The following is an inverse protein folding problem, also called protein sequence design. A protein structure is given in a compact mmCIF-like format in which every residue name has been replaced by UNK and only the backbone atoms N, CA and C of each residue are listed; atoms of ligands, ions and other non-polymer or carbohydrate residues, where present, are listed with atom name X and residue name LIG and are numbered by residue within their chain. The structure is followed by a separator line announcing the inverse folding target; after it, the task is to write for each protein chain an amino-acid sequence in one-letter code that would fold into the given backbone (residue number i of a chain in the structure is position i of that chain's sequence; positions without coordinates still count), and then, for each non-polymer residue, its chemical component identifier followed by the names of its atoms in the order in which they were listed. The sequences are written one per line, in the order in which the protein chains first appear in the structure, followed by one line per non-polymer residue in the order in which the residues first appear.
data_IF_237287381820
#
_entry.id   IF_237287381820
#
_cell.length_a   1.000
_cell.length_b   1.000
_cell.length_c   1.000
_cell.angle_alpha   90.00
_cell.angle_beta   90.00
_cell.angle_gamma   90.00
#
_symmetry.space_group_name_H-M   'P 1'
#
loop_
_entity.id
_entity.type
_entity.pdbx_description
1 polymer ?
#
# COMPACT_ATOMS: atom_id res chain seq x y z
N UNK A 1 0.43 6.85 -27.02
CA UNK A 1 1.22 5.42 -25.77
C UNK A 1 -0.41 5.35 -24.89
N UNK A 2 -0.72 4.73 -25.13
CA UNK A 2 -1.86 4.10 -24.17
C UNK A 2 -0.97 2.16 -23.62
N UNK A 3 -0.67 1.89 -24.69
CA UNK A 3 -0.57 0.59 -25.24
C UNK A 3 0.37 -0.10 -23.96
N UNK A 4 1.76 0.43 -23.29
CA UNK A 4 2.44 -0.01 -22.59
C UNK A 4 1.68 0.22 -21.26
N UNK A 5 1.02 0.68 -20.58
CA UNK A 5 -0.07 1.16 -19.35
C UNK A 5 -1.06 -0.31 -19.67
N UNK A 6 -1.20 -0.51 -20.47
CA UNK A 6 -2.39 -1.88 -21.07
C UNK A 6 -1.82 -2.93 -20.77
N UNK A 7 -0.69 -3.03 -21.10
CA UNK A 7 0.35 -4.43 -21.26
C UNK A 7 0.85 -4.51 -19.87
N UNK A 8 1.28 -3.98 -19.52
CA UNK A 8 1.56 -3.58 -17.73
C UNK A 8 0.52 -4.04 -16.74
N UNK A 9 -0.66 -3.05 -16.89
CA UNK A 9 -1.79 -3.86 -16.33
C UNK A 9 -2.43 -4.83 -16.65
N UNK A 10 -2.16 -5.57 -17.54
CA UNK A 10 -3.01 -6.95 -18.19
C UNK A 10 -1.92 -8.29 -17.97
N UNK A 11 -0.54 -7.92 -17.91
CA UNK A 11 0.68 -8.91 -17.63
C UNK A 11 1.00 -8.85 -16.27
N UNK A 12 0.47 -8.31 -15.44
CA UNK A 12 1.03 -8.36 -13.98
C UNK A 12 0.68 -9.70 -13.37
N UNK A 13 -0.40 -10.28 -13.66
CA UNK A 13 -0.94 -11.40 -13.09
C UNK A 13 0.29 -12.72 -13.11
N UNK A 14 0.37 -12.26 -14.47
CA UNK A 14 1.24 -13.25 -15.29
C UNK A 14 2.86 -13.37 -14.30
N UNK A 15 3.45 -11.81 -14.12
CA UNK A 15 4.49 -11.96 -13.28
C UNK A 15 4.55 -12.07 -11.90
N UNK A 16 3.09 -11.62 -11.18
CA UNK A 16 2.68 -12.11 -9.77
C UNK A 16 2.99 -13.85 -10.03
N UNK A 17 2.38 -14.42 -10.86
CA UNK A 17 2.43 -15.85 -11.01
C UNK A 17 4.11 -16.31 -11.15
N UNK A 18 5.01 -15.51 -11.97
CA UNK A 18 6.75 -15.88 -11.48
C UNK A 18 6.92 -15.61 -10.95
N UNK A 19 6.58 -14.30 -9.79
CA UNK A 19 7.44 -13.75 -8.95
C UNK A 19 6.64 -15.89 -7.32
N UNK A 20 5.71 -15.94 -7.74
CA UNK A 20 5.56 -17.14 -6.80
C UNK A 20 5.78 -18.46 -7.04
N UNK A 21 6.47 -18.22 -8.30
CA UNK A 21 7.33 -19.69 -8.74
C UNK A 21 8.82 -19.22 -8.27
N UNK A 22 9.18 -18.58 -8.21
CA UNK A 22 10.58 -18.33 -8.16
C UNK A 22 10.92 -17.74 -6.07
N UNK A 23 9.89 -17.10 -5.61
CA UNK A 23 9.76 -16.74 -4.23
C UNK A 23 9.23 -17.35 -3.53
N UNK A 24 9.58 -17.77 -1.97
CA UNK A 24 8.27 -18.16 -1.14
C UNK A 24 7.40 -17.77 -0.72
N UNK A 25 6.47 -18.30 -0.73
CA UNK A 25 4.69 -18.29 -1.22
C UNK A 25 4.76 -16.29 -0.24
N UNK A 26 5.15 -16.06 0.98
CA UNK A 26 4.96 -15.23 1.56
C UNK A 26 5.49 -13.84 1.00
N UNK A 27 6.72 -13.91 0.55
CA UNK A 27 7.90 -13.26 0.00
C UNK A 27 6.66 -12.84 -1.10
N UNK A 28 6.45 -13.72 -2.19
CA UNK A 28 6.13 -13.61 -3.02
C UNK A 28 4.42 -12.40 -3.00
N UNK A 29 3.69 -12.83 -1.93
CA UNK A 29 2.76 -11.70 -1.79
C UNK A 29 3.36 -10.74 -1.60
N UNK A 30 3.95 -10.60 -0.61
CA UNK A 30 4.74 -8.96 -0.20
C UNK A 30 5.33 -8.38 -1.38
N UNK A 31 6.22 -9.31 -2.24
CA UNK A 31 6.98 -8.51 -3.40
C UNK A 31 5.67 -7.87 -4.62
N UNK A 32 4.89 -9.11 -5.19
CA UNK A 32 3.21 -8.80 -6.06
C UNK A 32 2.46 -7.25 -5.06
N UNK A 33 2.48 -7.44 -4.03
CA UNK A 33 1.44 -6.23 -3.82
C UNK A 33 2.37 -4.77 -3.82
N UNK A 34 3.60 -5.28 -3.47
CA UNK A 34 4.01 -3.61 -2.96
C UNK A 34 4.52 -3.47 -4.45
N UNK A 35 5.40 -4.02 -5.46
CA UNK A 35 5.72 -3.91 -7.10
C UNK A 35 4.67 -3.79 -7.72
N UNK A 36 3.54 -4.53 -7.05
CA UNK A 36 1.91 -3.84 -8.19
C UNK A 36 1.78 -2.46 -7.58
N UNK A 37 1.75 -2.15 -6.21
CA UNK A 37 1.35 -0.85 -6.04
C UNK A 37 2.15 -0.29 -6.33
N UNK A 38 3.50 0.40 -6.47
CA UNK A 38 4.05 0.73 -6.59
C UNK A 38 4.83 0.93 -8.19
N UNK A 39 4.78 0.08 -8.95
CA UNK A 39 5.00 -0.31 -10.41
C UNK A 39 4.13 0.44 -11.07
N UNK A 40 2.48 -0.41 -11.12
CA UNK A 40 1.62 -0.44 -12.11
C UNK A 40 1.08 1.06 -12.56
N UNK A 41 0.73 1.07 -13.40
CA UNK A 41 0.39 2.48 -14.45
C UNK A 41 -1.16 3.17 -13.38
N UNK A 42 -1.42 4.15 -13.28
CA UNK A 42 -2.56 5.11 -12.66
C UNK A 42 -3.43 5.29 -13.73
N UNK A 43 -4.97 5.45 -13.60
CA UNK A 43 -5.82 6.04 -14.18
C UNK A 43 -6.11 5.65 -15.71
N UNK A 44 -5.42 4.02 -15.43
CA UNK A 44 -5.83 3.39 -16.90
C UNK A 44 -6.61 2.01 -16.31
N UNK A 45 -7.78 1.36 -16.74
CA UNK A 45 -8.64 0.58 -16.63
C UNK A 45 -9.63 0.79 -17.16
N UNK A 46 -9.92 -0.73 -17.25
CA UNK A 46 -11.20 -1.40 -18.62
C UNK A 46 -12.26 -1.32 -17.98
N UNK A 47 -13.58 -0.55 -18.11
CA UNK A 47 -14.53 -0.79 -17.76
C UNK A 47 -15.35 -2.15 -17.92
N UNK A 48 -15.60 -2.89 -17.43
CA UNK A 48 -16.49 -4.05 -17.27
C UNK A 48 -17.89 -4.08 -16.54
N UNK A 49 -18.88 -4.23 -17.91
CA UNK A 49 -20.13 -4.51 -17.51
C UNK A 49 -20.65 -5.63 -16.70
N UNK A 50 -21.36 -5.16 -15.16
CA UNK A 50 -21.46 -5.96 -14.27
C UNK A 50 -20.47 -6.50 -13.32
N UNK A 51 -19.16 -6.52 -13.67
CA UNK A 51 -17.64 -6.48 -12.69
C UNK A 51 -17.33 -5.07 -12.20
N UNK A 52 -16.12 -5.16 -10.83
CA UNK A 52 -15.68 -4.17 -10.70
C UNK A 52 -14.95 -3.70 -11.97
N UNK A 53 -14.25 -2.43 -12.26
CA UNK A 53 -13.29 -1.92 -13.33
C UNK A 53 -12.31 -2.38 -13.25
N UNK A 54 -11.90 -3.10 -14.32
CA UNK A 54 -10.64 -3.47 -14.48
C UNK A 54 -9.32 -2.70 -14.30
N UNK A 55 -9.01 -2.18 -12.73
CA UNK A 55 -7.76 -0.92 -12.50
C UNK A 55 -6.32 -1.70 -11.95
N UNK A 56 -5.86 -0.97 -11.42
CA UNK A 56 -4.39 -1.22 -11.01
C UNK A 56 -4.82 -2.49 -9.70
N UNK A 57 -5.99 -1.68 -8.74
CA UNK A 57 -6.34 -2.80 -8.12
C UNK A 57 -6.53 -4.01 -7.87
N UNK A 58 -7.60 -4.24 -8.92
CA UNK A 58 -8.29 -5.60 -9.59
C UNK A 58 -6.72 -6.45 -10.07
N UNK A 59 -6.12 -5.91 -11.06
CA UNK A 59 -4.88 -6.01 -11.63
C UNK A 59 -3.98 -7.00 -10.36
N UNK A 60 -3.75 -6.48 -9.23
CA UNK A 60 -2.67 -6.62 -7.99
C UNK A 60 -3.25 -8.06 -7.00
N UNK A 61 -4.88 -7.42 -6.90
CA UNK A 61 -5.32 -8.98 -6.15
C UNK A 61 -5.39 -9.86 -7.26
N UNK A 62 -6.30 -9.76 -8.63
CA UNK A 62 -6.09 -11.13 -9.53
C UNK A 62 -4.87 -12.08 -9.42
N UNK A 63 -3.92 -11.09 -9.23
CA UNK A 63 -2.68 -11.53 -9.41
C UNK A 63 -2.21 -12.30 -8.15
N UNK A 64 -2.25 -11.63 -7.22
CA UNK A 64 -1.89 -12.22 -5.93
C UNK A 64 -3.10 -13.74 -5.83
N UNK A 65 -4.48 -13.49 -5.52
CA UNK A 65 -5.54 -14.50 -5.60
C UNK A 65 -5.33 -16.08 -6.77
N UNK A 66 -4.90 -15.55 -7.96
CA UNK A 66 -4.59 -16.62 -8.88
C UNK A 66 -2.60 -17.20 -7.94
N UNK A 67 -1.99 -16.79 -7.55
CA UNK A 67 -0.61 -16.92 -7.06
C UNK A 67 -0.65 -17.49 -5.81
N UNK A 68 -1.54 -17.28 -4.99
CA UNK A 68 -2.12 -17.96 -3.73
C UNK A 68 -2.96 -19.17 -4.14
N UNK A 69 -3.49 -19.39 -5.15
CA UNK A 69 -4.62 -20.54 -5.54
C UNK A 69 -3.34 -21.50 -6.46
N UNK A 70 -2.93 -21.23 -7.15
CA UNK A 70 -1.65 -21.99 -7.85
C UNK A 70 -0.37 -22.57 -7.03
N UNK A 71 -0.29 -21.96 -6.01
CA UNK A 71 0.85 -22.29 -5.08
C UNK A 71 1.17 -22.50 -3.87
N UNK A 72 0.01 -22.15 -3.02
CA UNK A 72 -0.71 -22.20 -1.54
C UNK A 72 -2.00 -22.33 -1.56
N UNK A 73 -2.56 -23.47 -2.05
CA UNK A 73 -4.01 -22.93 -2.22
C UNK A 73 -4.27 -24.17 -0.41
N UNK A 74 -3.78 -24.84 -0.09
CA UNK A 74 -3.68 -25.04 1.07
C UNK A 74 -3.69 -24.05 2.52
N UNK A 75 -3.01 -23.26 2.06
CA UNK A 75 -3.29 -22.05 3.39
C UNK A 75 -4.55 -20.99 3.50
N UNK A 76 -5.37 -21.44 1.95
CA UNK A 76 -7.14 -20.78 2.52
C UNK A 76 -7.90 -21.52 3.51
N UNK A 77 -7.31 -22.88 3.58
CA UNK A 77 -8.21 -23.38 4.58
C UNK A 77 -8.23 -22.81 6.36
N UNK A 78 -6.68 -22.10 6.39
CA UNK A 78 -6.60 -21.27 7.28
C UNK A 78 -7.57 -19.87 7.80
N UNK A 79 -7.83 -19.89 6.96
CA UNK A 79 -8.98 -18.50 6.88
C UNK A 79 -10.44 -19.31 8.27
N UNK A 80 -10.13 -18.56 9.14
CA UNK A 80 -11.23 -18.66 10.00
C UNK A 80 -11.72 -17.30 10.67
N UNK A 81 -13.04 -17.16 10.19
CA UNK A 81 -13.78 -15.65 10.73
C UNK A 81 -13.70 -15.65 12.24
N UNK A 82 -13.07 -14.75 12.51
CA UNK A 82 -13.19 -14.58 14.29
C UNK A 82 -13.75 -12.78 14.18
N UNK A 83 -13.88 -12.30 15.57
CA UNK A 83 -14.88 -11.36 15.90
C UNK A 83 -13.91 -10.46 15.33
N UNK A 84 -12.37 -10.49 15.34
CA UNK A 84 -12.06 -9.43 14.90
C UNK A 84 -11.61 -8.60 13.14
N UNK A 85 -12.72 -9.80 12.53
CA UNK A 85 -12.84 -9.91 10.84
C UNK A 85 -14.37 -8.66 10.41
N UNK A 86 -15.10 -9.11 12.05
CA UNK A 86 -16.36 -8.20 11.57
C UNK A 86 -16.36 -6.89 11.36
N UNK A 87 -15.39 -6.11 11.46
CA UNK A 87 -15.30 -4.55 10.84
C UNK A 87 -14.94 -4.41 9.20
N UNK A 88 -14.27 -5.52 8.74
CA UNK A 88 -14.35 -5.55 7.29
C UNK A 88 -15.17 -6.33 6.47
N UNK A 89 -15.85 -6.92 7.24
CA UNK A 89 -16.81 -7.72 7.00
C UNK A 89 -18.08 -6.48 6.44
N UNK A 90 -18.57 -6.23 7.67
CA UNK A 90 -19.31 -5.29 7.63
C UNK A 90 -18.56 -3.84 6.74
N UNK A 91 -17.69 -3.16 6.38
CA UNK A 91 -17.61 -2.63 5.68
C UNK A 91 -17.47 -3.42 4.31
N UNK A 92 -17.15 -4.53 3.65
CA UNK A 92 -17.33 -4.92 2.30
C UNK A 92 -19.05 -5.22 1.90
N UNK A 93 -19.55 -5.39 3.52
CA UNK A 93 -21.28 -5.70 3.15
C UNK A 93 -21.90 -4.19 3.20
N UNK A 94 -21.48 -2.85 3.72
CA UNK A 94 -22.30 -1.14 4.01
C UNK A 94 -22.69 -1.42 2.27
N UNK A 95 -22.08 -1.28 1.24
CA UNK A 95 -22.59 -0.77 -0.03
C UNK A 95 -24.22 -1.39 -0.59
N UNK A 96 -24.24 -2.53 0.11
CA UNK A 96 -25.18 -3.33 -0.40
C UNK A 96 -26.73 -2.44 0.48
N UNK A 97 -26.13 -2.04 1.33
CA UNK A 97 -27.36 -1.39 2.65
C UNK A 97 -26.98 -0.05 2.27
N UNK A 98 -26.59 0.59 1.81
CA UNK A 98 -26.36 1.88 0.86
C UNK A 98 -27.38 1.94 -0.16
N UNK A 99 -26.92 1.24 -1.42
CA UNK A 99 -27.81 0.65 -2.56
C UNK A 99 -29.56 0.88 -2.00
N UNK A 100 -29.58 -0.04 -1.32
CA UNK A 100 -31.06 -0.61 -1.08
C UNK A 100 -31.83 0.50 -0.13
N UNK A 101 -30.87 1.52 0.57
CA UNK A 101 -31.31 2.32 1.18
C UNK A 101 -31.30 3.77 0.00
N UNK A 102 -30.49 4.02 -0.70
CA UNK A 102 -30.87 5.16 -2.12
C UNK A 102 -31.78 4.64 -3.51
N UNK A 103 -32.37 3.19 -2.99
CA UNK A 103 -33.03 2.87 -4.27
C UNK A 103 -32.43 2.57 -5.19
N UNK A 104 -31.35 2.78 -5.53
CA UNK A 104 -30.28 2.47 -6.75
C UNK A 104 -30.39 0.74 -7.20
N UNK A 105 -30.82 0.05 -6.00
CA UNK A 105 -30.71 -1.47 -7.17
C UNK A 105 -30.14 -2.26 -6.45
N UNK A 106 -30.12 -3.60 -6.52
CA UNK A 106 -29.76 -4.85 -6.05
C UNK A 106 -28.35 -5.01 -6.44
N UNK A 107 -28.13 -5.23 -8.54
CA UNK A 107 -27.17 -4.71 -8.72
C UNK A 107 -26.06 -3.92 -8.32
N UNK A 108 -26.57 -2.49 -8.15
CA UNK A 108 -25.83 -1.46 -7.85
C UNK A 108 -25.19 -1.82 -6.18
N UNK A 109 -26.05 -2.77 -5.57
CA UNK A 109 -25.21 -2.94 -4.24
C UNK A 109 -24.11 -4.00 -4.08
N UNK A 110 -24.59 -4.77 -5.26
CA UNK A 110 -23.45 -6.58 -5.63
C UNK A 110 -22.27 -5.71 -6.05
N UNK A 111 -22.63 -4.92 -6.88
CA UNK A 111 -20.99 -4.90 -7.82
C UNK A 111 -20.18 -3.70 -6.59
N UNK A 112 -21.05 -3.07 -5.64
CA UNK A 112 -20.10 -1.87 -4.77
C UNK A 112 -19.56 -3.07 -3.49
N UNK A 113 -19.92 -4.02 -3.07
CA UNK A 113 -19.82 -5.19 -2.38
C UNK A 113 -18.77 -5.76 -2.63
N UNK A 114 -18.63 -6.37 -4.29
CA UNK A 114 -17.57 -6.85 -4.80
C UNK A 114 -16.33 -5.94 -5.23
N UNK A 115 -16.64 -4.54 -5.24
CA UNK A 115 -15.50 -3.91 -5.56
C UNK A 115 -15.28 -2.93 -3.73
N UNK A 116 -15.60 -3.48 -2.88
CA UNK A 116 -15.26 -3.69 -1.46
C UNK A 116 -14.48 -4.99 -1.02
N UNK A 117 -14.81 -5.56 -1.56
CA UNK A 117 -14.09 -7.00 -1.79
C UNK A 117 -12.88 -6.83 -2.36
N UNK A 118 -13.00 -6.55 -2.95
CA UNK A 118 -11.30 -6.41 -3.88
C UNK A 118 -10.48 -5.44 -3.72
N UNK A 119 -11.24 -4.23 -3.32
CA UNK A 119 -9.91 -3.21 -2.60
C UNK A 119 -9.82 -3.68 -1.30
N UNK A 120 -10.70 -4.33 -0.40
CA UNK A 120 -9.81 -4.02 0.96
C UNK A 120 -10.39 -5.53 1.73
N UNK A 121 -11.36 -6.41 1.17
CA UNK A 121 -11.38 -7.68 1.69
C UNK A 121 -10.30 -8.74 1.53
N UNK A 122 -9.84 -8.76 0.21
CA UNK A 122 -9.04 -9.71 -0.28
C UNK A 122 -7.65 -9.40 0.56
N UNK A 123 -6.92 -8.33 0.09
CA UNK A 123 -5.74 -7.87 0.97
C UNK A 123 -5.76 -7.87 2.40
N UNK A 124 -6.79 -8.02 3.18
CA UNK A 124 -7.15 -7.95 4.49
C UNK A 124 -6.81 -9.78 5.11
N UNK A 125 -7.58 -10.14 4.17
CA UNK A 125 -7.25 -12.07 4.56
C UNK A 125 -5.77 -12.25 3.68
N UNK A 126 -5.75 -11.82 2.78
CA UNK A 126 -4.27 -12.55 2.43
C UNK A 126 -3.47 -11.93 3.53
N UNK A 127 -3.29 -10.74 3.95
CA UNK A 127 -2.16 -9.78 4.69
C UNK A 127 -2.39 -10.68 6.68
N UNK A 128 -3.78 -11.28 7.07
CA UNK A 128 -3.67 -11.95 8.27
C UNK A 128 -2.95 -13.59 7.93
N UNK A 129 -3.54 -13.85 6.71
CA UNK A 129 -3.11 -15.26 6.56
C UNK A 129 -1.48 -15.62 6.67
N UNK A 130 -0.82 -14.59 5.90
CA UNK A 130 0.72 -14.49 5.88
C UNK A 130 1.78 -14.05 7.05
N UNK A 131 1.11 -12.90 7.29
CA UNK A 131 1.48 -11.95 8.74
C UNK A 131 0.93 -11.71 9.64
N UNK A 132 0.24 -13.11 10.28
CA UNK A 132 -0.39 -12.88 11.95
C UNK A 132 0.84 -12.84 12.51
N UNK A 133 1.67 -13.55 12.18
CA UNK A 133 3.00 -14.51 13.15
C UNK A 133 4.25 -13.73 13.28
N UNK A 134 4.82 -13.27 14.41
CA UNK A 134 5.90 -12.68 14.64
C UNK A 134 7.07 -12.42 13.26
N UNK A 135 7.70 -13.46 12.90
CA UNK A 135 8.12 -13.29 11.59
C UNK A 135 7.88 -13.11 10.46
N UNK A 136 6.48 -13.22 9.94
CA UNK A 136 5.51 -12.80 9.12
C UNK A 136 5.37 -10.93 9.70
N UNK A 137 5.32 -10.25 10.21
CA UNK A 137 5.50 -8.94 10.62
C UNK A 137 6.65 -8.17 10.50
N UNK A 138 7.79 -8.97 10.98
CA UNK A 138 8.81 -8.65 10.18
C UNK A 138 9.36 -8.34 8.79
N UNK A 139 9.16 -9.49 8.37
CA UNK A 139 9.13 -9.94 7.03
C UNK A 139 8.79 -8.68 6.12
N UNK A 140 7.17 -8.27 6.28
CA UNK A 140 6.00 -7.44 5.75
C UNK A 140 6.90 -6.10 6.50
N UNK A 141 7.85 -5.90 7.50
CA UNK A 141 8.39 -4.50 7.43
C UNK A 141 9.35 -4.35 6.59
N UNK A 142 10.24 -5.62 6.35
CA UNK A 142 11.48 -5.57 5.88
C UNK A 142 10.90 -5.37 4.43
N UNK A 143 10.29 -5.94 3.92
CA UNK A 143 9.67 -5.67 2.88
C UNK A 143 9.01 -4.71 2.53
N UNK A 144 8.41 -3.61 3.09
CA UNK A 144 8.12 -2.18 3.18
C UNK A 144 9.16 -1.33 3.00
N UNK A 145 10.79 -1.62 3.85
CA UNK A 145 11.54 -0.50 3.94
C UNK A 145 12.08 -0.93 2.65
N UNK A 146 12.69 -2.07 2.15
CA UNK A 146 13.34 -2.54 1.18
C UNK A 146 12.39 -1.72 0.13
N UNK A 147 11.24 -1.91 -0.54
CA UNK A 147 10.60 -1.93 -1.58
C UNK A 147 10.91 0.26 -1.51
N UNK A 148 10.25 0.43 -0.45
CA UNK A 148 10.84 2.04 -0.57
C UNK A 148 12.32 2.24 -0.73
N UNK A 149 13.42 2.43 0.28
CA UNK A 149 14.75 2.53 -0.50
C UNK A 149 15.01 2.02 -2.07
N UNK A 150 14.55 1.07 -2.52
CA UNK A 150 14.10 0.60 -4.22
C UNK A 150 13.61 1.66 -4.97
N UNK A 151 12.75 2.50 -4.18
CA UNK A 151 11.80 3.40 -4.86
C UNK A 151 12.80 5.03 -4.53
N UNK A 152 13.10 4.89 -3.64
CA UNK A 152 13.95 6.43 -3.57
C UNK A 152 14.71 7.11 -4.55
N UNK A 153 15.31 6.77 -5.76
CA UNK A 153 16.20 6.82 -6.56
C UNK A 153 15.24 7.07 -7.56
N UNK A 154 13.62 7.00 -7.47
CA UNK A 154 12.69 7.21 -8.68
C UNK A 154 12.75 8.58 -8.00
N UNK A 155 12.41 8.64 -6.65
CA UNK A 155 11.42 9.79 -5.85
C UNK A 155 12.83 11.28 -6.19
N UNK A 156 13.93 10.73 -5.90
CA UNK A 156 15.20 11.76 -5.84
C UNK A 156 15.26 12.34 -7.80
N UNK A 157 14.83 11.60 -8.61
CA UNK A 157 15.22 11.58 -9.73
C UNK A 157 13.95 12.76 -10.30
N UNK A 158 12.64 12.49 -9.47
CA UNK A 158 11.70 13.29 -9.98
C UNK A 158 11.32 14.50 -9.21
N UNK A 159 12.31 14.89 -7.79
CA UNK A 159 12.33 15.52 -7.20
C UNK A 159 13.62 17.10 -8.07
N UNK A 160 14.04 16.58 -8.82
CA UNK A 160 15.25 17.25 -9.51
C UNK A 160 14.76 17.88 -10.99
N UNK A 161 14.04 16.36 -11.30
CA UNK A 161 13.55 16.44 -13.15
C UNK A 161 12.31 17.07 -12.97
N UNK A 162 11.88 17.48 -12.11
CA UNK A 162 10.06 17.61 -12.40
C UNK A 162 9.25 15.74 -12.31
N UNK A 163 8.08 15.64 -11.89
CA UNK A 163 7.73 14.81 -12.02
C UNK A 163 7.04 13.72 -13.40
N UNK A 164 8.01 13.09 -14.33
CA UNK A 164 7.66 13.07 -15.75
C UNK A 164 8.10 11.48 -15.84
N UNK A 165 8.34 10.25 -14.81
CA UNK A 165 8.82 9.30 -14.90
C UNK A 165 6.97 8.62 -15.29
N UNK A 166 6.30 8.89 -14.67
CA UNK A 166 4.91 8.28 -15.14
C UNK A 166 4.63 8.64 -16.62
N UNK A 167 5.03 9.77 -17.54
CA UNK A 167 4.51 10.04 -18.72
C UNK A 167 5.67 9.27 -19.77
N UNK A 168 6.99 9.33 -19.21
CA UNK A 168 8.02 8.62 -19.66
C UNK A 168 7.91 7.35 -20.18
N UNK A 169 7.12 6.48 -18.68
CA UNK A 169 6.71 4.75 -19.29
C UNK A 169 5.96 4.63 -19.49
N UNK A 170 4.44 5.21 -19.08
CA UNK A 170 3.23 5.39 -19.42
C UNK A 170 2.87 6.32 -20.51
N UNK A 171 3.11 7.06 -20.87
CA UNK A 171 2.82 7.99 -22.07
C UNK A 171 2.08 8.93 -21.41
N UNK A 172 1.45 9.33 -20.30
CA UNK A 172 0.45 10.85 -19.47
C UNK A 172 1.45 10.53 -18.35
N UNK A 173 0.60 12.15 -17.92
CA UNK A 173 0.72 12.56 -16.64
C UNK A 173 -0.65 12.07 -15.87
N UNK A 174 -0.72 11.95 -14.64
CA UNK A 174 -1.37 11.49 -13.52
C UNK A 174 -2.17 12.39 -13.22
N UNK A 175 -1.36 13.71 -13.26
CA UNK A 175 -2.66 15.22 -12.61
C UNK A 175 -2.50 16.03 -13.17
N UNK A 176 -2.95 17.36 -13.50
CA UNK A 176 -2.72 18.47 -14.18
C UNK A 176 -1.34 19.05 -13.71
N UNK A 177 -0.75 19.14 -14.00
CA UNK A 177 0.90 20.13 -13.38
C UNK A 177 0.32 21.16 -12.41
N UNK A 178 -0.65 21.86 -12.67
CA UNK A 178 -0.70 23.05 -11.29
C UNK A 178 -0.82 22.42 -9.97
N UNK A 179 -0.92 21.32 -10.07
CA UNK A 179 -1.47 20.82 -8.97
C UNK A 179 -0.36 19.46 -7.85
N UNK A 180 0.93 20.10 -9.14
CA UNK A 180 2.29 19.32 -8.61
C UNK A 180 3.17 20.60 -8.15
N UNK A 181 2.72 21.55 -8.30
CA UNK A 181 3.37 22.87 -7.91
C UNK A 181 2.94 23.19 -6.85
N UNK A 182 3.87 23.29 -5.35
CA UNK A 182 3.47 23.19 -4.10
C UNK A 182 4.40 23.85 -3.40
N UNK A 183 4.55 25.10 -2.45
CA UNK A 183 5.41 24.73 -1.34
C UNK A 183 6.76 25.59 -2.27
N UNK A 184 6.92 26.27 -3.88
CA UNK A 184 7.65 26.23 -4.63
C UNK A 184 8.67 25.22 -5.09
N UNK A 185 8.22 24.33 -5.10
CA UNK A 185 8.91 22.92 -5.72
C UNK A 185 8.09 21.97 -5.63
N UNK A 186 8.83 20.81 -7.11
CA UNK A 186 7.77 19.63 -7.19
C UNK A 186 7.65 18.62 -6.21
N UNK A 187 6.66 17.87 -6.01
CA UNK A 187 6.24 16.81 -5.39
C UNK A 187 6.32 15.53 -5.92
N UNK A 188 7.30 15.13 -5.94
CA UNK A 188 7.30 13.89 -6.38
C UNK A 188 6.20 12.62 -6.35
N UNK A 189 5.44 12.18 -7.20
CA UNK A 189 4.63 11.20 -7.37
C UNK A 189 5.01 9.68 -7.76
N UNK A 190 6.12 9.56 -9.32
CA UNK A 190 6.63 8.67 -9.51
C UNK A 190 5.47 7.67 -10.28
N UNK A 191 5.10 6.40 -9.96
CA UNK A 191 3.76 5.99 -10.17
C UNK A 191 3.25 5.95 -9.60
N UNK A 192 2.67 6.49 -8.26
CA UNK A 192 1.58 6.80 -7.57
C UNK A 192 0.56 7.97 -7.84
N UNK A 193 -0.93 7.93 -7.49
CA UNK A 193 -1.60 8.89 -8.14
C UNK A 193 -1.43 10.32 -7.67
N UNK A 194 -0.91 10.11 -6.06
CA UNK A 194 -0.50 11.81 -5.63
C UNK A 194 0.36 11.75 -4.97
N UNK A 195 1.15 12.80 -4.62
CA UNK A 195 2.53 12.91 -4.12
C UNK A 195 1.78 12.86 -2.33
N UNK A 196 0.81 12.81 -2.23
CA UNK A 196 0.29 12.89 -0.44
C UNK A 196 0.27 11.59 -0.65
N UNK A 197 0.15 10.42 -1.27
CA UNK A 197 0.18 8.90 -1.69
C UNK A 197 1.49 8.50 -1.25
N UNK A 198 2.44 8.88 -2.31
CA UNK A 198 4.14 8.84 -1.84
C UNK A 198 4.11 9.32 -0.45
N UNK A 199 4.03 10.70 -0.01
CA UNK A 199 4.30 10.87 1.42
C UNK A 199 3.83 10.25 2.48
N UNK A 200 2.66 10.04 2.33
CA UNK A 200 2.17 8.81 3.56
C UNK A 200 3.21 7.43 3.82
N UNK A 201 3.15 6.92 2.35
CA UNK A 201 3.67 5.59 2.09
C UNK A 201 5.83 5.56 2.73
N UNK A 202 6.28 6.54 2.41
CA UNK A 202 7.62 6.79 2.68
C UNK A 202 7.73 7.54 4.06
N UNK A 203 6.86 8.10 4.68
CA UNK A 203 6.64 8.48 6.22
C UNK A 203 6.26 7.10 7.39
N UNK A 204 5.64 5.86 6.43
CA UNK A 204 5.26 4.88 7.42
C UNK A 204 6.53 4.29 7.30
N UNK A 205 6.80 4.16 5.64
CA UNK A 205 8.48 3.44 5.58
C UNK A 205 9.38 3.52 6.88
N UNK A 206 9.79 4.89 6.88
CA UNK A 206 10.60 5.89 7.84
C UNK A 206 10.22 5.48 9.19
N UNK A 207 8.93 5.51 9.74
CA UNK A 207 8.63 4.97 10.99
C UNK A 207 9.01 3.26 11.29
N UNK A 208 8.56 2.60 10.36
CA UNK A 208 9.10 1.10 10.63
C UNK A 208 10.20 0.82 10.96
N UNK A 209 11.16 1.58 9.71
CA UNK A 209 12.64 1.93 9.92
C UNK A 209 13.05 2.15 10.89
N UNK A 210 13.01 3.60 11.89
CA UNK A 210 13.41 3.97 13.22
C UNK A 210 12.65 3.33 14.30
N UNK A 211 11.71 2.39 14.08
CA UNK A 211 11.53 1.84 15.15
C UNK A 211 12.13 0.46 15.02
N UNK A 212 12.12 -0.47 13.96
CA UNK A 212 13.62 -1.69 14.29
C UNK A 212 14.71 -1.34 13.80
N UNK A 213 15.61 -0.10 13.96
CA UNK A 213 16.63 0.25 13.84
C UNK A 213 16.94 0.86 15.72
N UNK A 214 15.85 1.53 16.07
CA UNK A 214 15.65 1.41 17.72
C UNK A 214 15.62 0.42 18.98
N UNK A 215 14.92 -0.86 17.98
CA UNK A 215 14.48 -1.79 18.96
C UNK A 215 15.68 -2.98 18.47
N UNK A 216 16.79 -2.88 17.82
CA UNK A 216 17.75 -3.57 17.43
C UNK A 216 16.77 -5.06 16.88
N UNK A 217 15.84 -4.92 16.31
CA UNK A 217 15.31 -6.12 15.77
C UNK A 217 15.93 -6.29 14.14
N UNK A 218 16.98 -5.13 13.94
CA UNK A 218 17.21 -5.64 12.08
C UNK A 218 18.63 -4.46 12.68
N UNK A 219 19.64 -5.68 12.41
CA UNK A 219 20.88 -4.58 12.14
C UNK A 219 21.45 -4.45 11.06
N UNK A 220 21.13 -5.08 9.91
CA UNK A 220 21.68 -4.62 8.74
C UNK A 220 20.36 -5.09 7.97
N UNK A 221 19.96 -4.53 6.85
CA UNK A 221 19.23 -4.93 5.56
C UNK A 221 20.17 -4.86 4.10
N UNK A 222 20.37 -6.50 3.71
CA UNK A 222 21.33 -6.54 3.29
C UNK A 222 22.89 -6.06 3.38
N UNK A 223 23.05 -4.87 2.44
CA UNK A 223 24.69 -4.53 2.63
C UNK A 223 24.07 -2.91 3.36
N UNK A 224 23.35 -2.64 3.83
CA UNK A 224 22.86 -1.14 4.18
C UNK A 224 22.67 -1.23 5.58
N UNK A 225 23.35 -0.66 6.51
CA UNK A 225 22.66 -0.75 7.97
C UNK A 225 21.63 -0.14 8.35
N UNK A 226 20.82 -0.53 9.33
CA UNK A 226 19.77 -0.33 9.55
C UNK A 226 19.22 1.26 9.94
N UNK A 227 20.77 1.82 10.49
CA UNK A 227 20.52 3.16 10.70
C UNK A 227 20.32 3.75 9.58
N UNK A 228 21.26 3.40 8.49
CA UNK A 228 21.33 4.33 7.40
C UNK A 228 20.23 4.22 6.56
N UNK A 229 19.83 2.94 6.66
CA UNK A 229 18.32 2.91 5.82
C UNK A 229 16.96 3.86 6.33
N UNK A 230 16.76 3.98 7.48
CA UNK A 230 16.25 4.86 8.53
C UNK A 230 16.40 6.58 7.90
N UNK A 231 17.74 6.68 8.32
CA UNK A 231 17.93 8.36 8.00
C UNK A 231 17.67 8.58 6.41
N UNK A 232 18.07 7.65 5.55
CA UNK A 232 17.51 7.92 4.50
C UNK A 232 16.11 8.08 3.72
N UNK A 233 15.28 7.17 4.43
CA UNK A 233 13.78 7.25 4.50
C UNK A 233 13.52 8.39 5.32
N UNK A 234 13.96 8.91 6.18
CA UNK A 234 13.44 10.32 7.05
C UNK A 234 13.54 11.23 6.15
N UNK A 235 15.18 11.43 5.30
CA UNK A 235 15.15 12.56 5.05
C UNK A 235 14.86 12.46 3.87
N UNK A 236 14.15 11.45 2.92
CA UNK A 236 13.31 11.63 1.64
C UNK A 236 11.94 11.83 1.93
N UNK A 237 11.58 11.27 2.59
CA UNK A 237 10.12 11.79 3.32
C UNK A 237 9.62 13.18 3.77
N UNK A 238 10.87 13.80 4.12
CA UNK A 238 10.91 15.26 4.42
C UNK A 238 11.10 15.74 3.26
N UNK A 239 12.14 15.51 2.07
CA UNK A 239 11.93 16.01 1.22
C UNK A 239 10.93 16.35 -0.51
N UNK A 240 9.71 15.00 0.41
CA UNK A 240 8.90 14.68 -0.53
C UNK A 240 7.88 15.94 -0.20
N UNK A 241 7.91 16.97 0.92
CA UNK A 241 6.99 18.14 1.09
C UNK A 241 5.64 17.69 0.81
N UNK A 242 5.24 16.83 1.72
CA UNK A 242 3.87 16.45 1.61
C UNK A 242 3.22 16.71 3.11
N UNK A 243 2.50 17.60 3.64
CA UNK A 243 1.85 17.88 4.62
C UNK A 243 1.07 16.24 5.53
N UNK A 244 0.62 15.85 4.67
CA UNK A 244 -0.01 14.21 5.57
C UNK A 244 1.16 13.57 5.91
N UNK A 245 2.12 13.41 4.86
CA UNK A 245 3.08 12.58 5.29
C UNK A 245 3.98 13.32 6.42
N UNK A 246 4.53 14.41 6.63
CA UNK A 246 4.81 14.53 7.63
C UNK A 246 3.67 14.60 9.15
N UNK A 247 2.76 14.69 8.77
CA UNK A 247 1.89 14.54 10.31
C UNK A 247 1.97 13.33 11.04
N UNK A 248 1.71 12.35 9.64
CA UNK A 248 2.14 10.94 10.06
C UNK A 248 3.39 10.45 10.77
N UNK A 249 4.04 11.31 9.63
CA UNK A 249 6.14 11.29 10.66
C UNK A 249 5.97 11.59 11.87
N UNK A 250 5.69 12.77 12.45
CA UNK A 250 6.00 13.58 13.36
C UNK A 250 4.97 12.79 14.63
N UNK A 251 3.88 12.63 14.28
CA UNK A 251 2.65 12.32 15.46
C UNK A 251 2.99 10.88 15.77
N UNK A 252 3.59 9.69 14.47
CA UNK A 252 3.98 8.47 14.59
C UNK A 252 5.32 8.57 15.46
N UNK A 253 6.22 8.87 15.44
CA UNK A 253 7.71 9.64 16.26
C UNK A 253 6.93 9.87 17.77
N UNK A 254 6.58 10.81 18.07
CA UNK A 254 6.01 11.24 19.13
C UNK A 254 5.52 10.12 19.68
N UNK A 255 4.32 9.32 19.02
CA UNK A 255 3.85 8.36 19.80
C UNK A 255 4.82 7.02 20.24
N UNK A 256 5.55 6.47 19.36
CA UNK A 256 6.77 5.98 19.40
C UNK A 256 7.68 5.80 21.02
N UNK A 257 8.10 7.55 20.89
CA UNK A 257 8.67 7.97 21.99
C UNK A 257 8.21 7.90 23.16
N UNK A 258 6.57 8.45 23.05
CA UNK A 258 6.25 8.87 24.60
C UNK A 258 5.61 7.12 24.97
N UNK A 259 5.58 6.10 24.01
CA UNK A 259 5.12 4.51 24.38
C UNK A 259 6.23 4.01 25.26
N UNK A 260 8.04 4.43 24.24
CA UNK A 260 8.59 3.80 25.17
C UNK A 260 9.30 4.52 26.64
N UNK A 261 8.85 5.81 26.65
CA UNK A 261 8.87 6.30 27.77
C UNK A 261 7.89 6.14 29.19
N UNK A 262 6.60 5.99 29.02
CA UNK A 262 5.25 5.57 29.34
C UNK A 262 5.58 4.31 29.94
N UNK A 263 6.14 3.14 29.14
CA UNK A 263 5.34 1.68 28.67
C UNK A 263 3.96 1.39 29.12
N UNK A 264 3.53 2.63 28.30
CA UNK A 264 1.86 2.40 28.35
C UNK A 264 1.24 2.23 26.81
N UNK A 265 0.53 1.44 26.60
CA UNK A 265 -0.68 0.84 25.38
C UNK A 265 -1.19 2.46 25.14
N UNK A 266 -1.32 2.91 26.25
CA UNK A 266 -2.93 4.02 26.05
C UNK A 266 -2.40 4.58 24.73
N UNK A 267 -1.04 5.54 24.14
CA UNK A 267 -0.71 6.41 23.32
C UNK A 267 -1.56 5.54 22.13
N UNK A 268 -1.31 3.94 21.82
CA UNK A 268 -1.40 3.54 20.20
C UNK A 268 -2.84 3.28 20.49
N UNK A 269 -3.18 2.91 21.78
CA UNK A 269 -4.74 2.89 21.83
C UNK A 269 -5.44 4.09 21.25
N UNK A 270 -4.93 5.13 21.89
CA UNK A 270 -5.91 6.87 21.75
C UNK A 270 -5.93 7.25 19.70
N UNK A 271 -4.18 7.05 19.43
CA UNK A 271 -4.40 6.51 17.94
C UNK A 271 -5.44 5.77 17.18
N UNK A 272 -5.34 4.61 17.22
CA UNK A 272 -6.41 3.68 16.63
C UNK A 272 -7.74 4.03 16.85
N UNK A 273 -7.65 4.67 17.76
CA UNK A 273 -9.35 5.50 18.07
C UNK A 273 -9.22 6.84 16.99
N UNK A 274 -8.25 7.49 17.04
CA UNK A 274 -8.02 8.98 16.13
C UNK A 274 -9.31 9.07 15.08
N UNK A 275 -9.08 7.75 14.48
CA UNK A 275 -10.20 7.92 12.93
C UNK A 275 -11.41 7.87 13.10
N UNK A 276 -11.69 6.82 14.82
CA UNK A 276 -13.36 6.90 14.69
C UNK A 276 -13.84 8.13 15.28
N UNK A 277 -13.20 8.71 16.27
CA UNK A 277 -13.06 10.28 16.17
C UNK A 277 -13.45 11.36 14.97
N UNK A 278 -12.93 11.29 14.32
CA UNK A 278 -12.49 12.39 13.38
C UNK A 278 -13.79 12.07 12.21
N UNK A 279 -14.60 10.87 12.02
CA UNK A 279 -15.91 10.53 11.43
C UNK A 279 -17.21 10.52 12.26
N UNK A 280 -16.86 11.10 13.34
CA UNK A 280 -18.36 11.46 13.85
C UNK A 280 -18.71 12.63 14.17
#
# INVERSE_FOLDING_TARGET
MRIVADIMLLGWPVVSLVLFSVLRPRQAVLASLLAGWLLLPQKVGFKLSGLPDYTRVTSVVLGLVLGVLVFDLSRLSGIRLGRFDLPIVAWCLCPMASSVANGLGIYDGISGVLTHVIFYGIPYFIGRLYFSDHIGMRELAIGLIVAMLCYVPLILFELRMSPQLHKHVYGFLQIPFKMIWRLGWYRPMVFLRHGLELGVLIAGAALVAVWLWRSRSIIRIGWLSARFAALILLVVSLLCRALNGYFVLFMGLGALYTTKMFKSRAVVILLALFPIFYCL
#
